data_IF_676410922686
#
_entry.id   IF_676410922686
#
_cell.length_a   1.000
_cell.length_b   1.000
_cell.length_c   1.000
_cell.angle_alpha   90.00
_cell.angle_beta   90.00
_cell.angle_gamma   90.00
#
_symmetry.space_group_name_H-M   'P 1'
#
loop_
_entity.id
_entity.type
_entity.pdbx_description
1 polymer ?
#
# COMPACT_ATOMS: atom_id res chain seq x y z
N UNK A 1 0.57 6.43 27.09
CA UNK A 1 -0.27 6.44 27.20
C UNK A 1 -0.74 5.05 26.18
N UNK A 2 -1.58 3.85 26.83
CA UNK A 2 -1.76 2.98 25.99
C UNK A 2 -3.31 3.09 25.24
N UNK A 3 -3.22 2.39 24.09
CA UNK A 3 -4.50 2.28 23.18
C UNK A 3 -4.93 0.52 22.83
N UNK A 4 -5.70 0.22 22.55
CA UNK A 4 -6.45 -0.86 22.24
C UNK A 4 -6.76 -0.82 20.85
N UNK A 5 -6.60 -1.70 20.29
CA UNK A 5 -7.03 -1.82 18.89
C UNK A 5 -7.67 -2.94 18.94
N UNK A 6 -9.02 -3.49 18.42
CA UNK A 6 -9.54 -4.49 18.87
C UNK A 6 -10.66 -5.31 17.45
N UNK A 7 -10.85 -5.89 17.29
CA UNK A 7 -11.82 -7.11 16.43
C UNK A 7 -11.25 -6.47 14.85
N UNK A 8 -10.37 -7.21 14.92
CA UNK A 8 -9.49 -7.18 13.54
C UNK A 8 -9.43 -8.25 13.38
N UNK A 9 -8.19 -8.36 12.00
CA UNK A 9 -7.49 -9.28 11.71
C UNK A 9 -6.39 -8.95 11.45
N UNK A 10 -5.00 -9.47 12.11
CA UNK A 10 -4.01 -9.63 11.45
C UNK A 10 -2.86 -10.89 10.56
N UNK A 11 -2.57 -10.21 9.17
CA UNK A 11 -1.67 -10.63 9.00
C UNK A 11 -0.34 -10.09 9.60
N UNK A 12 0.99 -10.89 10.05
CA UNK A 12 1.29 -11.20 10.79
C UNK A 12 2.78 -11.50 9.96
N UNK A 13 4.25 -10.68 9.69
CA UNK A 13 5.31 -11.39 9.41
C UNK A 13 6.55 -11.06 10.49
N UNK A 14 6.21 -11.27 12.24
CA UNK A 14 7.34 -11.34 13.27
C UNK A 14 7.69 -12.49 13.57
N UNK A 15 8.01 -13.45 12.72
CA UNK A 15 8.73 -14.05 12.75
C UNK A 15 9.35 -14.71 11.66
N UNK A 16 9.25 -13.92 10.70
CA UNK A 16 9.36 -13.75 9.24
C UNK A 16 8.86 -14.92 8.27
N UNK A 17 8.21 -15.31 9.04
CA UNK A 17 6.97 -16.35 8.13
C UNK A 17 5.33 -15.26 8.71
N UNK A 18 5.18 -15.45 7.08
CA UNK A 18 3.60 -14.65 6.93
C UNK A 18 2.19 -15.98 7.65
N UNK A 19 1.54 -15.47 8.75
CA UNK A 19 0.79 -15.97 9.50
C UNK A 19 -0.46 -15.29 9.61
N UNK A 20 -1.61 -15.27 10.25
CA UNK A 20 -3.12 -14.73 10.35
C UNK A 20 -3.24 -14.83 11.71
N UNK A 21 -3.92 -13.84 12.09
CA UNK A 21 -4.67 -13.89 13.32
C UNK A 21 -5.79 -13.38 13.13
N UNK A 22 -6.92 -14.43 13.69
CA UNK A 22 -8.22 -13.77 13.10
C UNK A 22 -8.84 -13.74 14.59
N UNK A 23 -9.75 -12.58 14.10
CA UNK A 23 -10.66 -12.01 15.84
C UNK A 23 -9.54 -11.41 16.70
N UNK A 24 -8.63 -10.78 16.19
CA UNK A 24 -7.04 -9.97 17.01
C UNK A 24 -7.81 -9.27 17.47
N UNK A 25 -6.70 -8.85 18.72
CA UNK A 25 -6.53 -7.20 19.20
C UNK A 25 -5.15 -6.55 19.15
N UNK A 26 -4.62 -5.74 19.59
CA UNK A 26 -3.54 -4.88 19.29
C UNK A 26 -3.36 -3.78 20.01
N UNK A 27 -2.17 -4.02 21.05
CA UNK A 27 -1.92 -2.97 22.69
C UNK A 27 -0.70 -2.08 22.04
N UNK A 28 -0.66 -0.79 21.96
CA UNK A 28 0.03 0.18 20.75
C UNK A 28 0.03 1.51 22.91
N UNK A 29 1.57 1.57 22.28
CA UNK A 29 2.17 2.89 23.35
C UNK A 29 2.85 3.65 22.74
N UNK A 30 2.33 4.88 22.37
CA UNK A 30 3.48 5.55 21.46
C UNK A 30 3.40 5.50 19.78
N UNK A 31 4.21 5.35 19.55
CA UNK A 31 4.81 4.84 18.25
C UNK A 31 5.14 3.15 18.14
N UNK A 32 4.95 1.73 19.65
CA UNK A 32 5.20 0.72 19.39
C UNK A 32 3.95 -0.06 19.88
N UNK A 33 4.03 -1.11 19.48
CA UNK A 33 3.27 -2.16 19.43
C UNK A 33 3.95 -3.20 20.50
N UNK A 34 3.25 -3.08 21.65
CA UNK A 34 3.50 -3.66 22.75
C UNK A 34 3.18 -5.10 23.08
N UNK A 35 1.86 -5.54 22.39
CA UNK A 35 1.36 -6.92 22.42
C UNK A 35 0.16 -6.56 21.33
N UNK A 36 -0.02 -8.03 20.83
CA UNK A 36 -0.72 -8.39 19.37
C UNK A 36 -0.90 -10.12 19.57
N UNK A 37 -2.26 -10.18 19.62
CA UNK A 37 -3.18 -12.08 19.60
C UNK A 37 -3.98 -11.71 19.31
N UNK A 38 -4.92 -13.10 19.76
CA UNK A 38 -6.27 -13.20 19.78
C UNK A 38 -6.66 -12.23 20.33
N UNK A 39 -8.22 -11.86 20.81
CA UNK A 39 -8.93 -10.19 21.03
C UNK A 39 -9.19 -10.94 22.93
N UNK A 40 -9.19 -12.48 22.93
CA UNK A 40 -9.62 -13.20 24.11
C UNK A 40 -8.59 -13.50 24.78
N UNK A 41 -7.13 -13.06 24.22
CA UNK A 41 -6.03 -13.08 25.53
C UNK A 41 -5.49 -11.94 25.15
N UNK A 42 -6.40 -10.64 24.80
CA UNK A 42 -5.71 -8.97 25.11
C UNK A 42 -5.37 -8.80 26.99
N UNK A 43 -4.49 -8.14 27.47
CA UNK A 43 -4.25 -8.01 28.01
C UNK A 43 -4.88 -7.01 29.26
N UNK A 44 -5.70 -7.28 30.39
CA UNK A 44 -6.34 -6.58 30.86
C UNK A 44 -5.84 -5.48 31.46
N UNK A 45 -6.35 -4.17 31.42
CA UNK A 45 -5.60 -2.95 31.81
C UNK A 45 -6.65 -1.66 31.61
N UNK A 46 -5.91 -0.46 32.00
CA UNK A 46 -6.60 0.84 31.62
C UNK A 46 -5.94 1.28 30.52
N UNK A 47 -6.94 1.53 28.85
CA UNK A 47 -6.33 2.01 28.20
C UNK A 47 -7.01 3.52 27.82
N UNK A 48 -6.12 4.04 27.37
CA UNK A 48 -6.64 5.77 27.44
C UNK A 48 -7.41 5.63 26.08
N UNK A 49 -7.65 4.68 25.11
CA UNK A 49 -8.36 5.07 24.35
C UNK A 49 -8.64 3.22 23.73
N UNK A 50 -9.81 3.15 23.00
CA UNK A 50 -10.06 1.78 22.68
C UNK A 50 -10.69 2.08 21.40
N UNK A 51 -9.96 1.71 20.18
CA UNK A 51 -10.47 1.56 18.47
C UNK A 51 -11.47 0.05 18.14
N UNK A 52 -11.92 -0.06 17.99
CA UNK A 52 -12.95 -1.40 17.41
C UNK A 52 -12.66 -1.23 15.73
N UNK A 53 -12.51 -1.92 15.03
CA UNK A 53 -11.71 -2.09 13.52
C UNK A 53 -12.80 -2.65 12.81
N UNK A 54 -13.94 -3.22 13.25
CA UNK A 54 -15.03 -3.56 12.86
C UNK A 54 -14.61 -4.86 12.04
N UNK A 55 -13.57 -5.71 12.36
CA UNK A 55 -13.30 -6.80 11.31
C UNK A 55 -12.08 -6.60 9.90
N UNK A 56 -11.79 -5.18 10.21
CA UNK A 56 -10.74 -4.99 9.04
C UNK A 56 -9.28 -5.48 9.30
N UNK A 57 -8.73 -5.90 8.02
CA UNK A 57 -7.60 -6.39 7.97
C UNK A 57 -6.09 -4.91 8.75
N UNK A 58 -5.24 -5.72 9.33
CA UNK A 58 -4.03 -4.86 9.81
C UNK A 58 -2.86 -5.45 9.17
N UNK A 59 -1.95 -5.01 8.41
CA UNK A 59 -1.01 -5.42 8.20
C UNK A 59 0.20 -4.75 8.39
N UNK A 60 1.65 -5.04 8.80
CA UNK A 60 3.12 -4.62 8.56
C UNK A 60 2.77 -3.35 7.29
N UNK A 61 3.25 -2.19 7.29
CA UNK A 61 3.24 -1.14 6.45
C UNK A 61 3.85 -1.45 5.23
N UNK A 62 3.82 -1.48 4.11
CA UNK A 62 4.17 -1.90 3.15
C UNK A 62 5.34 -0.97 2.74
N UNK A 63 6.38 -1.76 2.38
CA UNK A 63 7.83 -0.86 1.66
C UNK A 63 7.83 -1.25 0.20
N UNK A 64 7.63 0.29 -0.51
CA UNK A 64 8.21 -0.13 -1.86
C UNK A 64 9.60 0.00 -1.78
N UNK A 65 10.25 -0.48 -2.70
CA UNK A 65 11.59 -0.71 -2.85
C UNK A 65 12.02 0.20 -4.09
N UNK A 66 10.85 -0.14 -5.12
CA UNK A 66 11.03 0.45 -6.29
C UNK A 66 10.03 1.27 -6.66
N UNK A 67 9.56 2.41 -7.22
CA UNK A 67 8.58 3.19 -7.56
C UNK A 67 8.87 4.59 -8.38
N UNK A 68 8.22 4.64 -9.52
CA UNK A 68 8.32 5.37 -10.59
C UNK A 68 7.20 6.57 -9.75
N UNK A 69 7.34 7.51 -9.47
CA UNK A 69 6.43 8.29 -8.86
C UNK A 69 6.01 9.84 -9.76
N UNK A 70 7.25 9.94 -10.39
CA UNK A 70 7.21 11.35 -11.24
C UNK A 70 7.51 10.97 -12.56
N UNK A 71 6.29 10.55 -13.30
CA UNK A 71 6.00 10.52 -14.72
C UNK A 71 5.00 11.57 -15.52
N UNK A 72 4.83 11.72 -16.67
CA UNK A 72 3.81 11.87 -17.40
C UNK A 72 2.94 11.16 -18.11
N UNK A 73 1.41 11.01 -18.20
CA UNK A 73 0.51 10.10 -19.31
C UNK A 73 0.86 9.06 -18.27
N UNK A 74 -0.11 7.75 -18.76
CA UNK A 74 -0.42 6.55 -18.14
C UNK A 74 -0.26 5.51 -19.19
N UNK A 75 -0.07 4.13 -19.51
CA UNK A 75 0.24 3.41 -20.11
C UNK A 75 -1.07 2.22 -19.75
N UNK A 76 -2.02 2.67 -19.27
CA UNK A 76 -3.17 1.16 -19.09
C UNK A 76 -3.87 1.03 -20.30
N UNK A 77 -3.79 1.42 -21.64
CA UNK A 77 -3.99 0.74 -22.75
C UNK A 77 -3.27 0.17 -23.28
N UNK A 78 -2.23 -0.22 -23.21
CA UNK A 78 -0.89 -0.68 -23.24
C UNK A 78 -0.91 -2.22 -22.86
N UNK A 79 -1.55 -2.01 -21.31
CA UNK A 79 -1.91 -3.42 -20.65
C UNK A 79 -3.28 -3.46 -21.18
N UNK A 80 -4.28 -3.44 -21.71
CA UNK A 80 -5.27 -3.97 -22.14
C UNK A 80 -4.84 -4.68 -23.62
N UNK A 81 -4.02 -4.12 -24.16
CA UNK A 81 -3.45 -4.57 -25.11
C UNK A 81 -2.97 -5.75 -25.08
N UNK A 82 -1.96 -5.96 -24.02
CA UNK A 82 -1.08 -7.42 -23.76
C UNK A 82 -1.85 -8.13 -23.44
N UNK A 83 -3.35 -8.33 -22.50
CA UNK A 83 -4.25 -9.10 -22.38
C UNK A 83 -4.96 -9.40 -23.72
N UNK A 84 -4.95 -8.32 -24.24
CA UNK A 84 -5.36 -9.23 -25.72
C UNK A 84 -4.38 -9.67 -26.68
N UNK A 85 -3.45 -10.47 -26.11
CA UNK A 85 -2.18 -10.96 -27.06
C UNK A 85 -1.42 -10.51 -27.72
N UNK A 86 -1.48 -8.88 -27.75
CA UNK A 86 -0.44 -8.01 -28.14
C UNK A 86 0.83 -8.10 -27.67
N UNK A 87 1.82 -8.34 -28.28
CA UNK A 87 3.86 -8.40 -27.70
C UNK A 87 4.32 -6.74 -27.30
N UNK A 88 5.05 -6.95 -26.52
CA UNK A 88 5.76 -6.01 -26.56
C UNK A 88 6.55 -5.20 -27.45
N UNK A 89 7.01 -6.19 -28.33
CA UNK A 89 7.65 -5.49 -29.44
C UNK A 89 6.52 -4.97 -30.51
N UNK A 90 5.42 -5.06 -30.74
CA UNK A 90 4.12 -4.69 -31.98
C UNK A 90 3.70 -3.13 -31.09
N UNK A 91 3.36 -3.26 -29.61
CA UNK A 91 3.84 -2.17 -28.44
C UNK A 91 4.68 -1.10 -29.15
N UNK A 92 5.63 -1.32 -28.80
CA UNK A 92 6.55 -0.53 -29.11
C UNK A 92 7.03 0.56 -30.57
N UNK A 93 7.08 -0.61 -31.54
CA UNK A 93 7.10 -0.59 -33.19
C UNK A 93 5.86 0.57 -33.40
N UNK A 94 5.15 0.35 -32.71
CA UNK A 94 4.03 1.44 -32.70
C UNK A 94 4.12 2.51 -31.65
N UNK A 95 4.84 2.84 -31.07
CA UNK A 95 5.85 3.53 -30.56
C UNK A 95 5.06 4.52 -28.90
N UNK A 96 4.51 2.93 -28.56
CA UNK A 96 4.61 2.97 -27.16
C UNK A 96 5.24 2.34 -26.44
N UNK A 97 5.32 1.86 -25.11
CA UNK A 97 6.56 1.31 -23.88
C UNK A 97 6.65 2.44 -23.09
N UNK A 98 8.66 2.55 -23.29
CA UNK A 98 9.35 3.55 -22.61
C UNK A 98 9.19 4.79 -22.96
N UNK A 99 8.77 4.62 -24.64
CA UNK A 99 9.19 6.13 -25.56
C UNK A 99 7.69 6.95 -25.48
N UNK A 100 6.65 5.90 -25.26
CA UNK A 100 5.41 7.00 -24.77
C UNK A 100 5.43 7.13 -23.61
N UNK A 101 6.10 6.89 -22.43
CA UNK A 101 6.48 7.65 -20.88
C UNK A 101 7.53 8.64 -21.10
N UNK A 102 8.56 8.76 -21.86
CA UNK A 102 9.44 10.21 -21.84
C UNK A 102 8.83 11.18 -22.30
N UNK A 103 8.55 10.55 -23.72
CA UNK A 103 7.12 11.85 -24.54
C UNK A 103 6.52 12.35 -23.76
N UNK A 104 5.81 11.84 -23.27
CA UNK A 104 4.22 12.57 -22.54
C UNK A 104 5.23 13.40 -20.62
N UNK A 105 5.84 12.07 -20.35
CA UNK A 105 6.70 13.27 -19.53
C UNK A 105 7.78 14.57 -19.65
N UNK A 106 8.03 14.57 -20.83
CA UNK A 106 8.97 15.39 -21.55
C UNK A 106 8.06 17.00 -21.43
N UNK A 107 6.78 16.19 -22.57
CA UNK A 107 5.35 17.36 -22.63
C UNK A 107 4.65 17.61 -21.85
N UNK A 108 4.71 16.90 -20.35
CA UNK A 108 4.03 17.49 -18.87
C UNK A 108 4.51 18.60 -18.67
N UNK A 109 4.36 20.00 -17.67
CA UNK A 109 4.67 20.96 -17.01
C UNK A 109 5.03 19.99 -15.80
N UNK A 110 5.98 20.89 -15.44
CA UNK A 110 6.49 20.76 -13.59
C UNK A 110 5.22 20.46 -12.99
N UNK A 111 4.12 21.56 -12.53
CA UNK A 111 3.15 21.21 -11.79
C UNK A 111 2.07 20.20 -12.40
N UNK A 112 1.94 19.62 -13.32
CA UNK A 112 1.15 18.35 -13.57
C UNK A 112 2.14 16.85 -13.53
N UNK A 113 2.82 16.90 -13.35
CA UNK A 113 4.21 16.17 -12.53
C UNK A 113 4.18 15.57 -11.15
N UNK A 114 4.34 17.54 -10.82
CA UNK A 114 4.18 16.88 -9.31
C UNK A 114 2.57 16.93 -8.49
N UNK A 115 1.37 17.34 -9.42
CA UNK A 115 0.09 17.02 -8.59
C UNK A 115 -0.20 15.69 -9.18
N UNK A 116 0.00 14.70 -10.09
CA UNK A 116 0.37 13.37 -10.07
C UNK A 116 0.71 12.74 -9.66
N UNK A 117 2.31 13.12 -9.03
CA UNK A 117 3.24 12.35 -7.96
C UNK A 117 2.59 12.66 -6.91
N UNK A 118 2.19 13.77 -6.48
CA UNK A 118 1.74 13.55 -4.60
C UNK A 118 0.47 13.14 -5.06
N UNK A 119 -0.17 12.62 -5.71
CA UNK A 119 -1.26 11.63 -5.34
C UNK A 119 -1.29 10.25 -5.17
N UNK A 120 -0.03 9.70 -6.09
CA UNK A 120 0.73 8.60 -5.81
C UNK A 120 1.37 8.26 -4.48
N UNK A 121 2.17 9.24 -4.09
CA UNK A 121 2.62 9.76 -2.91
C UNK A 121 2.00 9.25 -1.42
N UNK A 122 0.85 10.26 -1.69
CA UNK A 122 -0.08 9.76 -0.26
C UNK A 122 -0.92 8.44 -0.14
N UNK A 123 -0.47 7.30 -1.27
CA UNK A 123 -1.25 5.70 -1.32
C UNK A 123 -0.28 5.50 -0.38
N UNK A 124 1.13 5.79 0.12
CA UNK A 124 2.26 5.51 0.77
C UNK A 124 2.80 5.65 2.23
N UNK A 125 1.53 7.55 2.49
CA UNK A 125 1.57 7.62 3.89
C UNK A 125 1.17 7.28 4.29
#
# INVERSE_FOLDING_TARGET
MKTLWQHCNVASMASGVYSIIEDAAMVTSGAHIEWIGRRSEAPAGDYAQVNDLAGAWVTPGFIDCHTHTVFGGNRSGEFEQRLQGVSYAEIAAAGGGIASTVRATRAATEEELFSSARKLSLIHI
#
